data_IF_765109025252
#
_entry.id   IF_765109025252
#
_cell.length_a   1.000
_cell.length_b   1.000
_cell.length_c   1.000
_cell.angle_alpha   90.00
_cell.angle_beta   90.00
_cell.angle_gamma   90.00
#
_symmetry.space_group_name_H-M   'P 1'
#
loop_
_entity.id
_entity.type
_entity.pdbx_description
1 polymer ?
#
# COMPACT_ATOMS: atom_id res chain seq x y z
N UNK A 1 -13.94 -7.40 11.12
CA UNK A 1 -12.73 -7.57 11.85
C UNK A 1 -11.81 -8.24 11.23
N UNK A 2 -11.30 -7.21 10.47
CA UNK A 2 -9.78 -7.12 9.31
C UNK A 2 -8.78 -7.35 10.48
N UNK A 3 -8.14 -8.38 10.71
CA UNK A 3 -6.87 -8.72 11.77
C UNK A 3 -5.46 -8.28 10.73
N UNK A 4 -4.64 -8.11 11.65
CA UNK A 4 -3.22 -7.52 11.01
C UNK A 4 -2.60 -8.18 10.51
N UNK A 5 -3.24 -9.33 10.61
CA UNK A 5 -2.22 -10.77 9.26
C UNK A 5 -2.62 -10.43 7.78
N UNK A 6 -4.55 -10.31 7.87
CA UNK A 6 -4.80 -9.64 6.33
C UNK A 6 -4.41 -8.62 5.56
N UNK A 7 -4.23 -7.49 6.55
CA UNK A 7 -3.82 -6.67 5.58
C UNK A 7 -2.34 -6.55 5.34
N UNK A 8 -1.11 -6.90 5.54
CA UNK A 8 0.17 -7.14 4.78
C UNK A 8 -0.21 -7.97 3.76
N UNK A 9 -1.02 -9.54 3.93
CA UNK A 9 -0.89 -10.17 2.71
C UNK A 9 -1.94 -9.60 1.37
N UNK A 10 -2.85 -8.79 1.82
CA UNK A 10 -4.05 -8.45 0.57
C UNK A 10 -3.25 -6.94 0.12
N UNK A 11 -2.26 -6.42 0.79
CA UNK A 11 -1.09 -4.94 0.21
C UNK A 11 -0.42 -6.05 -0.76
N UNK A 12 0.21 -7.07 -0.38
CA UNK A 12 1.20 -7.72 -1.20
C UNK A 12 0.83 -8.29 -2.50
N UNK A 13 -0.54 -8.67 -2.16
CA UNK A 13 -1.22 -9.25 -3.35
C UNK A 13 -1.45 -8.15 -4.32
N UNK A 14 -2.03 -7.01 -4.27
CA UNK A 14 -2.18 -5.96 -4.97
C UNK A 14 -0.90 -5.63 -5.46
N UNK A 15 0.06 -5.39 -4.73
CA UNK A 15 1.85 -4.92 -5.16
C UNK A 15 1.95 -6.18 -6.70
N UNK A 16 1.64 -7.15 -6.27
CA UNK A 16 2.09 -8.57 -6.99
C UNK A 16 1.81 -8.58 -8.28
N UNK A 17 0.35 -7.99 -7.82
CA UNK A 17 -0.38 -8.05 -9.21
C UNK A 17 -0.31 -6.49 -10.31
N UNK A 18 -0.36 -5.54 -9.49
CA UNK A 18 -0.98 -4.24 -10.12
C UNK A 18 0.63 -3.39 -10.11
N UNK A 19 1.70 -3.79 -9.20
CA UNK A 19 2.86 -2.87 -9.61
C UNK A 19 3.63 -3.49 -9.95
N UNK A 20 4.25 -4.89 -9.86
CA UNK A 20 5.01 -5.48 -10.44
C UNK A 20 5.20 -7.00 -11.24
N UNK A 21 3.97 -6.64 -11.70
CA UNK A 21 3.27 -7.74 -12.81
C UNK A 21 4.03 -9.15 -12.31
N UNK A 22 3.61 -9.92 -11.43
CA UNK A 22 3.95 -10.92 -10.69
C UNK A 22 5.17 -11.33 -10.56
N UNK A 23 6.66 -10.13 -10.45
CA UNK A 23 7.68 -10.35 -9.68
C UNK A 23 7.33 -10.67 -8.42
N UNK A 24 7.61 -11.25 -7.58
CA UNK A 24 8.35 -11.05 -6.07
C UNK A 24 8.76 -9.94 -5.69
N UNK A 25 8.33 -9.25 -4.65
CA UNK A 25 8.23 -7.99 -3.67
C UNK A 25 8.94 -8.14 -2.27
N UNK A 26 9.81 -7.72 -2.09
CA UNK A 26 10.39 -7.52 -0.53
C UNK A 26 9.42 -6.58 -0.20
N UNK A 27 8.82 -6.58 1.18
CA UNK A 27 7.66 -5.43 1.79
C UNK A 27 8.49 -4.50 2.13
N UNK A 28 10.31 -4.25 2.52
CA UNK A 28 10.81 -3.12 2.82
C UNK A 28 11.61 -2.78 1.78
N UNK A 29 11.07 -2.68 0.13
CA UNK A 29 11.90 -2.28 -0.87
C UNK A 29 10.93 -1.09 -1.04
N UNK A 30 11.91 0.08 -1.32
CA UNK A 30 11.38 1.34 -2.05
C UNK A 30 10.90 1.32 -3.53
N UNK A 31 10.39 0.39 -4.06
CA UNK A 31 9.71 0.25 -4.86
C UNK A 31 9.48 1.54 -6.54
N UNK A 32 9.38 3.04 -5.62
CA UNK A 32 9.52 4.16 -6.34
C UNK A 32 11.02 4.45 -6.36
N UNK A 33 11.92 4.43 -6.08
CA UNK A 33 13.01 4.77 -5.64
C UNK A 33 13.74 3.71 -6.91
N UNK A 34 13.51 2.05 -7.32
CA UNK A 34 13.32 1.31 -8.23
C UNK A 34 12.56 1.73 -9.44
N UNK A 35 12.07 2.33 -9.68
CA UNK A 35 11.27 3.21 -10.72
C UNK A 35 10.20 2.29 -11.17
N UNK A 36 9.21 1.09 -10.25
CA UNK A 36 8.15 -0.21 -9.95
C UNK A 36 7.19 0.89 -9.95
N UNK A 37 7.13 1.25 -8.76
CA UNK A 37 5.93 2.03 -8.68
C UNK A 37 6.61 3.92 -9.43
N UNK A 38 4.60 4.43 -9.77
CA UNK A 38 4.95 5.63 -10.15
C UNK A 38 3.84 6.15 -9.73
N UNK A 39 3.62 7.95 -10.18
CA UNK A 39 2.31 8.20 -9.07
C UNK A 39 0.91 8.21 -10.27
N UNK A 40 1.13 7.14 -11.10
CA UNK A 40 -0.59 5.86 -11.53
C UNK A 40 -0.68 5.04 -10.64
N UNK A 41 0.29 4.33 -10.48
CA UNK A 41 0.39 3.17 -9.64
C UNK A 41 -0.10 3.58 -7.86
N UNK A 42 0.91 4.83 -7.64
CA UNK A 42 0.16 4.85 -6.37
C UNK A 42 -1.31 5.93 -6.46
N UNK A 43 -2.19 5.92 -7.10
CA UNK A 43 -3.24 6.45 -7.24
C UNK A 43 -4.22 5.58 -7.18
N UNK A 44 -3.86 4.62 -8.15
CA UNK A 44 -4.47 3.16 -7.84
C UNK A 44 -4.26 2.13 -6.83
N UNK A 45 -2.82 2.88 -6.00
CA UNK A 45 -3.01 2.19 -4.52
C UNK A 45 -3.75 2.37 -3.40
N UNK A 46 -4.36 3.71 -3.47
CA UNK A 46 -5.22 4.75 -2.76
C UNK A 46 -6.45 4.28 -3.02
N UNK A 47 -6.90 4.23 -4.00
CA UNK A 47 -8.12 4.02 -4.89
C UNK A 47 -8.40 1.97 -4.09
N UNK A 48 -7.60 1.07 -4.22
CA UNK A 48 -7.58 0.21 -3.31
C UNK A 48 -7.66 0.49 -2.19
N UNK A 49 -6.41 0.86 -1.28
CA UNK A 49 -6.82 0.67 0.40
C UNK A 49 -8.21 1.92 0.48
N UNK A 50 -8.80 2.58 0.09
CA UNK A 50 -10.31 3.90 0.20
C UNK A 50 -11.49 2.43 -0.06
N UNK A 51 -11.25 1.23 -0.97
CA UNK A 51 -12.52 0.65 -1.33
C UNK A 51 -12.14 -0.67 -0.36
N UNK A 52 -10.98 -1.28 -0.12
CA UNK A 52 -10.99 -2.56 0.84
C UNK A 52 -10.86 -2.63 1.90
N UNK A 53 -10.66 -1.30 2.95
CA UNK A 53 -10.17 -1.09 3.61
C UNK A 53 -11.46 0.06 4.47
N UNK A 54 -12.36 0.48 3.73
CA UNK A 54 -12.97 1.69 3.73
C UNK A 54 -12.30 3.29 4.89
N UNK A 55 -11.25 3.01 4.40
CA UNK A 55 -10.49 4.83 4.36
C UNK A 55 -10.67 5.75 3.84
N UNK A 56 -10.37 6.98 4.24
CA UNK A 56 -10.38 8.10 3.07
C UNK A 56 -8.62 8.67 3.08
N UNK A 57 -8.03 8.46 2.15
CA UNK A 57 -6.68 9.16 2.42
C UNK A 57 -7.05 10.86 2.20
N UNK A 58 -6.17 11.06 3.14
CA UNK A 58 -6.42 12.73 2.88
C UNK A 58 -4.84 13.50 2.06
N UNK A 59 -4.99 14.86 1.55
CA UNK A 59 -4.23 15.46 1.32
C UNK A 59 -2.27 15.32 1.99
N UNK A 60 -2.74 15.27 3.26
CA UNK A 60 -1.75 14.79 4.12
C UNK A 60 -0.93 13.51 4.54
N UNK A 61 -1.73 12.50 4.00
CA UNK A 61 -1.28 10.95 3.71
C UNK A 61 -0.09 11.09 2.32
N UNK A 62 -0.89 11.73 1.22
CA UNK A 62 -0.16 11.83 -0.34
C UNK A 62 1.18 11.74 -0.05
N UNK A 63 1.97 12.08 0.49
CA UNK A 63 3.44 11.96 1.18
C UNK A 63 3.68 10.10 0.03
N UNK A 64 4.81 10.65 -0.88
CA UNK A 64 5.10 9.19 -1.60
C UNK A 64 5.85 7.95 -0.77
N UNK A 65 6.40 8.34 0.33
CA UNK A 65 6.93 7.91 1.23
C UNK A 65 5.72 6.98 1.59
N UNK A 66 4.64 7.06 2.20
CA UNK A 66 3.85 6.16 2.53
C UNK A 66 2.69 5.11 1.51
N UNK A 67 3.48 5.39 0.45
CA UNK A 67 3.05 4.44 -0.86
C UNK A 67 4.39 3.79 -1.54
N UNK A 68 5.48 4.08 -1.41
CA UNK A 68 6.73 3.47 -1.51
C UNK A 68 6.90 2.21 -1.54
N UNK A 69 6.67 1.45 -0.65
CA UNK A 69 6.67 0.02 -0.32
C UNK A 69 5.30 -0.55 0.64
N UNK A 70 5.43 -2.42 0.09
CA UNK A 70 4.35 -2.57 1.28
C UNK A 70 3.87 -2.43 2.80
N UNK A 71 5.05 -2.31 3.33
CA UNK A 71 5.53 -2.00 4.25
C UNK A 71 4.72 -0.89 5.14
N UNK A 72 5.20 0.46 4.32
CA UNK A 72 5.00 1.95 4.17
C UNK A 72 3.18 1.62 4.05
N UNK A 73 2.49 1.19 2.68
CA UNK A 73 1.19 0.65 2.89
C UNK A 73 0.38 0.35 4.21
N UNK A 74 0.97 -0.80 4.49
CA UNK A 74 0.33 -1.57 5.87
C UNK A 74 0.59 -0.76 7.07
N UNK A 75 1.04 0.28 7.24
CA UNK A 75 1.46 1.20 8.16
C UNK A 75 0.74 2.39 8.00
N UNK A 76 0.69 2.68 6.93
CA UNK A 76 -0.45 3.80 6.94
C UNK A 76 -1.73 3.39 7.30
N UNK A 77 -2.24 1.79 6.56
CA UNK A 77 -3.57 1.41 6.66
C UNK A 77 -3.77 1.20 8.21
N UNK A 78 -2.56 0.99 8.91
CA UNK A 78 -2.81 0.35 10.82
C UNK A 78 -3.19 1.63 11.53
N UNK A 79 -2.41 2.85 10.67
CA UNK A 79 -2.47 4.09 11.89
C UNK A 79 -3.79 4.42 11.50
N UNK A 80 -4.16 4.55 10.42
CA UNK A 80 -6.02 5.38 9.69
C UNK A 80 -6.45 4.54 10.71
N UNK A 81 -6.91 2.86 10.49
CA UNK A 81 -7.31 1.69 11.29
C UNK A 81 -7.17 1.68 12.49
N UNK A 82 -6.76 2.55 13.32
CA UNK A 82 -6.80 2.23 14.90
C UNK A 82 -6.33 1.24 14.97
N UNK A 83 -5.75 -0.14 14.92
CA UNK A 83 -5.63 -1.48 14.84
C UNK A 83 -4.54 -1.13 15.95
N UNK A 84 -4.48 -0.99 16.91
CA UNK A 84 -3.94 -1.08 18.28
C UNK A 84 -3.69 -2.41 18.97
#
# INVERSE_FOLDING_TARGET
MVQATNVKSLVLDYFLREVTEGRDVDPAEDLFADGQIDSLKIVGVIGFVESEFGLVIEDDDFEISNFSSVNAVCALIENRAQLS
#
